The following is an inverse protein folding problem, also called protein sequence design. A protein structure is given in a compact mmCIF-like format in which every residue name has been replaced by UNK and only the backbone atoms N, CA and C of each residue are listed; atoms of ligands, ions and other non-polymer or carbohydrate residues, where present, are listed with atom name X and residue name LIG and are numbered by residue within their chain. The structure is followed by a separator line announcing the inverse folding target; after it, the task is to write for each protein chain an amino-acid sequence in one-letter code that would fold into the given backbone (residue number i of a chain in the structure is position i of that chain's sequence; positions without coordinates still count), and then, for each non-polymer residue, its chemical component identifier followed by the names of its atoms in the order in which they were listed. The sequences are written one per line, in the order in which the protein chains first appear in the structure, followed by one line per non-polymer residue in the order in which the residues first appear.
data_IF_825124350230
#
_entry.id   IF_825124350230
#
_cell.length_a   1.000
_cell.length_b   1.000
_cell.length_c   1.000
_cell.angle_alpha   90.00
_cell.angle_beta   90.00
_cell.angle_gamma   90.00
#
_symmetry.space_group_name_H-M   'P 1'
#
loop_
_entity.id
_entity.type
_entity.pdbx_description
1 polymer ?
#
# COMPACT_ATOMS: atom_id res chain seq x y z
N UNK A 1 25.00 9.33 0.52
CA UNK A 1 22.93 9.03 0.12
C UNK A 1 22.92 8.51 1.96
N UNK A 2 21.75 8.60 2.33
CA UNK A 2 21.72 8.37 3.97
C UNK A 2 20.17 7.05 4.02
N UNK A 3 20.83 6.12 2.98
CA UNK A 3 19.90 4.92 2.32
C UNK A 3 21.10 4.17 1.25
N UNK A 4 20.56 2.71 1.60
CA UNK A 4 21.19 1.41 0.42
C UNK A 4 20.00 0.76 -0.06
N UNK A 5 20.59 0.44 -1.18
CA UNK A 5 19.49 -0.46 -1.74
C UNK A 5 19.76 -1.97 -1.46
N UNK A 6 21.03 -2.37 -0.79
CA UNK A 6 20.93 -3.70 0.15
C UNK A 6 21.16 -3.34 1.79
N UNK A 7 20.66 -3.92 2.73
CA UNK A 7 20.56 -4.68 3.93
C UNK A 7 22.19 -4.54 4.23
N UNK A 8 22.80 -3.54 5.11
CA UNK A 8 23.63 -3.27 5.61
C UNK A 8 23.91 -3.68 7.33
N UNK A 9 24.92 -3.50 7.71
CA UNK A 9 25.07 -3.02 9.37
C UNK A 9 24.27 -1.90 9.63
N UNK A 10 25.14 -0.73 9.10
CA UNK A 10 24.42 0.39 9.07
C UNK A 10 23.21 1.25 8.60
N UNK A 11 22.97 0.73 7.87
CA UNK A 11 21.63 0.13 7.31
C UNK A 11 20.64 -0.72 7.21
N UNK A 12 20.21 -0.63 8.56
CA UNK A 12 19.38 -1.80 8.73
C UNK A 12 17.99 -1.63 9.08
N UNK A 13 17.05 -0.63 8.62
CA UNK A 13 15.83 -0.04 9.04
C UNK A 13 15.37 0.27 7.82
N UNK A 14 14.33 -0.73 7.59
CA UNK A 14 13.76 -0.53 5.71
C UNK A 14 13.26 0.25 5.52
N UNK A 15 12.93 0.98 4.41
CA UNK A 15 11.94 1.85 3.83
C UNK A 15 11.17 1.36 2.53
N UNK A 16 9.80 0.89 2.43
CA UNK A 16 8.94 0.11 1.57
C UNK A 16 8.76 1.61 0.38
N UNK A 17 9.27 2.18 -0.83
CA UNK A 17 8.49 2.99 -1.53
C UNK A 17 7.90 1.94 -2.75
N UNK A 18 6.49 2.70 -2.47
CA UNK A 18 5.47 2.40 -3.49
C UNK A 18 5.24 3.18 -4.75
N UNK A 19 4.55 2.65 -5.64
CA UNK A 19 4.05 3.59 -7.35
C UNK A 19 2.77 3.19 -7.24
N UNK A 20 1.99 4.25 -7.23
CA UNK A 20 0.89 4.78 -7.55
C UNK A 20 1.08 5.37 -8.97
N UNK A 21 -0.58 5.01 -9.43
CA UNK A 21 -0.80 6.10 -10.55
C UNK A 21 -2.13 6.39 -10.25
N UNK A 22 -2.29 8.03 -10.30
CA UNK A 22 -3.91 8.14 -10.69
C UNK A 22 -4.26 8.60 -11.97
N UNK A 23 -5.66 7.77 -11.90
CA UNK A 23 -5.95 7.69 -13.28
C UNK A 23 -7.06 9.04 -12.99
N UNK A 24 -6.74 9.86 -13.48
CA UNK A 24 -7.42 11.08 -13.66
C UNK A 24 -8.31 11.50 -15.34
N UNK A 25 -9.04 11.16 -15.17
CA UNK A 25 -10.05 11.36 -16.33
C UNK A 25 -10.02 13.01 -17.18
N UNK A 26 -9.39 13.66 -16.54
CA UNK A 26 -8.68 15.21 -17.18
C UNK A 26 -7.56 15.19 -17.46
N UNK A 27 -7.70 16.43 -18.46
CA UNK A 27 -6.49 16.38 -19.27
C UNK A 27 -5.23 16.85 -18.34
N UNK A 28 -5.72 17.71 -16.98
CA UNK A 28 -4.81 17.77 -16.17
C UNK A 28 -4.17 17.21 -14.91
N UNK A 29 -2.73 17.24 -14.97
CA UNK A 29 -2.10 16.61 -14.26
C UNK A 29 -2.25 16.73 -13.49
N UNK A 30 -2.33 15.51 -12.58
CA UNK A 30 -2.79 15.37 -10.61
C UNK A 30 -1.40 16.21 -9.95
N UNK A 31 -0.31 16.32 -10.33
CA UNK A 31 0.45 17.30 -9.69
C UNK A 31 0.06 18.83 -9.57
N UNK A 32 -0.71 19.00 -10.71
CA UNK A 32 -1.04 20.49 -10.81
C UNK A 32 -1.96 21.02 -10.12
N UNK A 33 -2.79 19.94 -10.23
CA UNK A 33 -4.10 19.60 -8.86
C UNK A 33 -3.93 20.14 -7.55
N UNK A 34 -2.63 19.22 -6.97
CA UNK A 34 -2.15 19.15 -5.96
C UNK A 34 -1.36 20.66 -5.85
N UNK A 35 -0.94 21.31 -6.62
CA UNK A 35 0.51 22.15 -6.26
C UNK A 35 -1.10 23.58 -6.11
N UNK A 36 -2.58 23.45 -7.26
CA UNK A 36 -3.19 24.36 -6.95
C UNK A 36 -4.15 24.53 -6.09
N UNK A 37 -3.87 23.05 -4.99
CA UNK A 37 -4.82 23.15 -3.87
C UNK A 37 -4.56 24.29 -2.32
N UNK A 38 -5.58 24.96 -2.28
CA UNK A 38 -5.81 25.77 -1.24
C UNK A 38 -5.65 24.82 -0.25
N UNK A 39 -6.22 23.72 0.28
CA UNK A 39 -5.61 22.97 1.68
C UNK A 39 -4.78 22.38 1.39
N UNK A 40 -3.35 22.35 0.60
CA UNK A 40 -2.33 21.51 0.65
C UNK A 40 -1.22 22.55 1.12
N UNK A 41 -1.23 22.64 2.16
CA UNK A 41 -0.63 24.25 2.85
C UNK A 41 0.26 22.95 4.23
N UNK A 42 1.68 23.83 4.52
CA UNK A 42 2.45 23.28 5.33
C UNK A 42 1.12 23.34 7.03
N UNK A 43 1.63 22.92 8.05
CA UNK A 43 0.94 22.85 8.95
C UNK A 43 -0.57 22.36 9.14
N UNK A 44 -1.27 22.75 7.83
CA UNK A 44 -3.08 21.85 8.01
C UNK A 44 -2.65 20.42 8.88
N UNK A 45 -3.81 21.23 9.71
CA UNK A 45 -4.70 20.11 10.44
C UNK A 45 -6.17 19.67 9.78
N UNK A 46 -6.15 18.40 9.67
CA UNK A 46 -7.48 17.85 9.34
C UNK A 46 -8.60 16.87 9.97
N UNK A 47 -9.10 17.00 10.76
CA UNK A 47 -9.90 16.18 11.60
C UNK A 47 -11.00 15.24 11.14
N UNK A 48 -10.31 14.10 10.85
CA UNK A 48 -11.19 12.87 10.19
C UNK A 48 -12.27 12.26 11.16
N UNK A 49 -12.24 12.24 12.74
CA UNK A 49 -12.90 11.93 13.29
C UNK A 49 -12.02 12.21 15.13
N UNK A 50 -12.95 11.93 16.01
CA UNK A 50 -12.28 12.49 17.16
C UNK A 50 -11.08 11.64 17.91
N UNK A 51 -10.59 10.76 17.11
CA UNK A 51 -9.40 9.44 17.00
C UNK A 51 -8.79 9.89 16.16
N UNK A 52 -8.67 10.55 15.24
CA UNK A 52 -7.96 10.38 13.55
C UNK A 52 -7.89 12.05 13.29
N UNK A 53 -6.62 12.52 13.34
CA UNK A 53 -6.34 13.27 12.54
C UNK A 53 -5.14 13.38 11.34
N UNK A 54 -5.13 14.09 10.27
CA UNK A 54 -4.47 14.61 9.77
C UNK A 54 -3.44 15.64 9.56
N UNK A 55 -2.23 15.79 9.82
CA UNK A 55 -1.14 16.84 9.54
C UNK A 55 -0.07 17.10 8.29
N UNK A 56 -0.40 18.34 7.84
CA UNK A 56 1.13 18.08 6.65
C UNK A 56 1.91 19.30 7.49
N UNK A 57 2.92 18.33 7.58
CA UNK A 57 4.48 18.30 8.41
C UNK A 57 5.12 19.62 7.54
N UNK A 58 5.43 19.24 6.43
CA UNK A 58 6.54 19.82 5.17
C UNK A 58 5.84 19.63 4.15
N UNK A 59 5.95 20.69 2.97
CA UNK A 59 5.98 20.02 1.76
C UNK A 59 6.70 20.81 1.32
N UNK A 60 7.80 20.44 0.30
CA UNK A 60 9.41 21.33 -1.19
C UNK A 60 8.56 20.70 -2.69
N UNK A 61 8.83 21.56 -3.30
CA UNK A 61 8.79 21.43 -4.44
C UNK A 61 10.11 21.66 -5.23
N UNK A 62 10.21 20.55 -5.99
CA UNK A 62 11.56 20.22 -7.05
C UNK A 62 11.43 20.18 -7.90
N UNK A 63 11.25 21.41 -9.01
CA UNK A 63 10.87 21.08 -10.49
C UNK A 63 9.30 20.76 -11.06
N UNK A 64 9.07 19.65 -11.87
CA UNK A 64 7.18 19.21 -11.73
C UNK A 64 7.42 17.99 -10.90
N UNK A 65 7.84 17.95 -9.20
CA UNK A 65 7.70 17.00 -8.37
C UNK A 65 7.36 18.23 -7.19
N UNK A 66 6.74 17.48 -6.26
CA UNK A 66 6.14 17.70 -4.85
C UNK A 66 6.74 16.68 -4.40
N UNK A 67 6.78 17.00 -3.26
CA UNK A 67 7.25 16.11 -1.51
C UNK A 67 7.16 16.51 -0.57
N UNK A 68 6.39 15.71 0.46
CA UNK A 68 5.19 16.19 1.33
C UNK A 68 5.61 15.08 2.36
N UNK A 69 5.91 15.65 3.61
CA UNK A 69 5.66 14.99 4.72
C UNK A 69 4.15 14.97 5.69
N UNK A 70 3.47 13.89 5.95
CA UNK A 70 1.81 13.89 6.17
C UNK A 70 2.06 12.94 7.37
N UNK A 71 1.20 12.87 8.48
CA UNK A 71 1.32 12.46 9.83
C UNK A 71 -0.23 11.77 10.13
N UNK A 72 -0.61 10.93 10.26
CA UNK A 72 -1.82 10.28 10.90
C UNK A 72 -1.34 10.43 12.21
N UNK A 73 -2.50 10.97 12.77
CA UNK A 73 -2.31 10.73 14.60
C UNK A 73 -3.26 10.98 15.18
N UNK A 74 -3.28 10.12 16.36
CA UNK A 74 -4.46 10.18 17.66
C UNK A 74 -4.04 11.43 18.26
N UNK A 75 -5.19 12.58 18.49
CA UNK A 75 -4.63 14.00 19.44
C UNK A 75 -4.74 13.38 20.95
N UNK A 76 -5.27 11.81 21.41
CA UNK A 76 -5.36 11.42 22.39
C UNK A 76 -5.27 10.06 22.44
N UNK A 77 -4.11 9.58 22.62
CA UNK A 77 -4.01 7.84 22.07
C UNK A 77 -3.93 7.60 23.83
N UNK A 78 -4.34 6.36 23.89
CA UNK A 78 -4.76 5.30 25.20
C UNK A 78 -3.50 4.10 24.74
N UNK A 79 -2.25 4.52 25.47
CA UNK A 79 -0.81 3.22 24.65
C UNK A 79 -0.88 2.10 25.96
N UNK A 80 -0.88 1.16 25.93
CA UNK A 80 -0.37 0.23 26.84
C UNK A 80 1.45 0.13 26.92
N UNK A 81 1.78 0.28 27.95
CA UNK A 81 3.24 -0.27 28.62
C UNK A 81 2.77 -1.53 29.46
N UNK A 82 4.22 -2.19 29.55
CA UNK A 82 4.47 -2.72 30.70
C UNK A 82 4.29 -1.77 32.06
N UNK A 83 3.85 -2.75 33.11
CA UNK A 83 3.34 -2.12 33.80
C UNK A 83 5.16 -2.18 34.92
N UNK A 84 5.70 -1.15 35.29
CA UNK A 84 6.19 -2.01 36.54
C UNK A 84 5.98 -2.13 37.36
N UNK A 85 6.35 -3.19 38.14
CA UNK A 85 5.78 -4.26 38.65
C UNK A 85 5.02 -3.68 40.33
N UNK A 86 5.18 -1.99 40.39
CA UNK A 86 4.82 -1.65 41.66
C UNK A 86 3.37 -1.14 41.32
N UNK A 87 2.75 -1.43 40.53
CA UNK A 87 1.65 -0.81 40.14
C UNK A 87 0.90 -1.34 39.22
N UNK A 88 -0.16 -2.54 39.29
CA UNK A 88 -1.05 -3.19 38.36
C UNK A 88 -2.18 -3.14 38.06
N UNK A 89 -2.56 -1.01 38.49
CA UNK A 89 -4.02 -0.70 38.24
C UNK A 89 -3.42 0.38 37.47
N UNK A 90 -2.29 1.29 36.04
CA UNK A 90 -2.32 1.75 35.20
C UNK A 90 -1.36 0.94 34.13
N UNK A 91 -1.72 0.02 33.40
CA UNK A 91 -1.03 -0.64 32.20
C UNK A 91 -1.76 0.36 31.04
N UNK A 92 -1.91 1.68 31.01
CA UNK A 92 -2.78 2.45 29.68
C UNK A 92 -2.75 3.55 29.96
N UNK A 93 -1.27 4.50 29.33
CA UNK A 93 -0.97 5.78 29.41
C UNK A 93 -1.57 6.71 28.55
N UNK A 94 -1.69 7.96 28.77
CA UNK A 94 -2.43 9.12 27.66
C UNK A 94 -1.55 9.33 27.28
N UNK A 95 -1.25 9.64 26.13
CA UNK A 95 -0.33 10.19 25.21
C UNK A 95 -0.79 11.43 24.11
N UNK A 96 -0.57 12.53 24.30
CA UNK A 96 -0.78 13.49 23.34
C UNK A 96 -0.37 13.56 22.11
N UNK A 97 -1.09 13.72 20.71
CA UNK A 97 -0.91 13.75 19.32
C UNK A 97 0.12 12.60 18.81
N UNK A 98 -0.29 11.72 19.72
CA UNK A 98 0.33 10.36 18.89
C UNK A 98 0.43 10.00 17.73
N UNK A 99 1.89 9.88 16.90
CA UNK A 99 1.44 9.80 15.68
C UNK A 99 1.42 8.23 15.35
N UNK A 100 0.51 7.87 14.40
CA UNK A 100 0.23 6.46 14.23
C UNK A 100 0.62 6.10 12.98
N UNK A 101 0.78 6.90 12.15
CA UNK A 101 1.17 6.67 10.70
C UNK A 101 2.23 8.00 10.15
N UNK A 102 3.43 7.65 10.04
CA UNK A 102 4.45 8.71 8.68
C UNK A 102 3.53 7.84 7.42
N UNK A 103 3.56 9.37 6.55
CA UNK A 103 3.12 9.01 4.68
C UNK A 103 4.17 9.61 4.23
N UNK A 104 5.36 9.77 3.71
CA UNK A 104 5.98 10.39 2.78
C UNK A 104 6.01 10.38 1.50
N UNK A 105 5.48 11.15 0.77
CA UNK A 105 4.77 11.19 -0.42
C UNK A 105 5.83 11.77 -1.44
N UNK A 106 6.07 11.86 -3.10
CA UNK A 106 6.48 12.62 -4.14
C UNK A 106 5.32 12.09 -5.25
N UNK A 107 4.76 13.53 -5.67
CA UNK A 107 3.96 13.54 -6.61
C UNK A 107 4.33 14.08 -7.62
N UNK A 108 4.48 13.62 -8.96
CA UNK A 108 4.71 14.26 -10.18
C UNK A 108 3.87 13.89 -11.34
N UNK A 109 3.58 14.23 -12.31
CA UNK A 109 2.57 14.15 -13.20
C UNK A 109 1.17 13.34 -12.32
N UNK A 110 1.37 12.56 -13.14
CA UNK A 110 -0.17 11.51 -12.38
C UNK A 110 0.63 10.38 -11.88
N UNK A 111 1.66 10.22 -10.94
CA UNK A 111 2.16 9.44 -10.55
C UNK A 111 2.36 9.88 -8.98
N UNK A 112 2.21 8.97 -7.84
CA UNK A 112 2.47 9.19 -6.25
C UNK A 112 3.46 7.58 -6.38
N UNK A 113 4.76 8.20 -5.41
CA UNK A 113 5.79 7.34 -4.68
C UNK A 113 5.25 8.08 -3.13
N UNK A 114 5.05 6.62 -2.88
CA UNK A 114 5.18 6.66 -1.19
C UNK A 114 5.97 5.71 -0.51
N UNK A 115 6.32 6.48 0.67
CA UNK A 115 6.54 5.43 2.15
C UNK A 115 5.50 5.62 3.27
N UNK A 116 5.36 4.42 3.52
CA UNK A 116 4.23 4.53 4.58
C UNK A 116 5.48 3.62 6.15
N UNK A 117 5.36 4.56 7.08
CA UNK A 117 5.76 4.06 8.50
C UNK A 117 4.98 4.21 9.41
N UNK A 118 5.45 3.32 10.65
CA UNK A 118 4.41 3.02 11.79
C UNK A 118 3.68 1.91 11.43
N UNK A 119 2.71 1.94 10.16
CA UNK A 119 1.55 1.22 9.87
C UNK A 119 1.49 1.28 8.14
N UNK A 120 1.66 -0.03 7.37
CA UNK A 120 2.18 0.17 5.95
C UNK A 120 0.56 -0.88 5.37
N UNK A 121 -0.11 -1.08 6.62
CA UNK A 121 -1.72 -1.78 6.17
C UNK A 121 -2.27 -0.98 5.21
N UNK A 122 -2.97 -1.21 4.19
CA UNK A 122 -4.17 -0.31 3.17
C UNK A 122 -3.08 0.94 2.80
N UNK A 123 -2.53 1.15 1.64
CA UNK A 123 -2.27 2.11 1.38
C UNK A 123 -2.80 3.11 0.96
N UNK A 124 -3.75 2.53 -0.13
CA UNK A 124 -4.31 3.01 -1.30
C UNK A 124 -5.38 3.61 0.03
N UNK A 125 -6.06 3.18 0.57
CA UNK A 125 -7.49 3.72 1.56
C UNK A 125 -6.54 5.25 2.28
N UNK A 126 -5.48 4.66 2.46
CA UNK A 126 -4.89 6.14 3.36
C UNK A 126 -4.60 7.13 2.77
N UNK A 127 -3.81 6.94 1.07
CA UNK A 127 -4.04 8.14 0.18
C UNK A 127 -5.31 8.63 0.03
N UNK A 128 -6.65 7.89 -0.25
CA UNK A 128 -7.95 8.34 -0.57
C UNK A 128 -8.46 8.62 0.45
N UNK A 129 -7.88 8.71 2.24
CA UNK A 129 -8.60 9.42 2.87
C UNK A 129 -7.56 11.07 3.17
N UNK A 130 -6.59 10.97 2.43
CA UNK A 130 -5.79 12.25 2.74
C UNK A 130 -6.43 12.87 1.69
N UNK A 131 -6.28 12.32 0.50
CA UNK A 131 -6.94 13.36 -0.52
C UNK A 131 -8.36 13.81 -0.60
N UNK A 132 -9.27 12.94 0.03
CA UNK A 132 -10.70 13.61 0.47
C UNK A 132 -10.38 14.54 1.78
N UNK A 133 -9.38 14.91 2.35
CA UNK A 133 -9.42 15.79 3.70
C UNK A 133 -9.07 17.22 2.23
N UNK A 134 -8.30 17.11 1.90
CA UNK A 134 -7.97 18.11 0.23
C UNK A 134 -8.87 18.39 -0.54
N UNK A 135 -10.07 17.48 0.09
CA UNK A 135 -11.22 17.82 -1.37
C UNK A 135 -10.91 17.51 -2.23
N UNK A 136 -10.13 16.20 -2.81
CA UNK A 136 -9.72 15.51 -4.15
C UNK A 136 -10.20 14.09 -3.83
N UNK A 137 -10.49 13.46 -4.72
CA UNK A 137 -10.65 12.17 -5.24
C UNK A 137 -10.18 11.70 -6.61
N UNK A 138 -9.30 11.86 -6.68
CA UNK A 138 -8.38 10.74 -7.51
C UNK A 138 -8.00 9.37 -7.54
N UNK A 139 -9.00 8.52 -8.39
CA UNK A 139 -8.44 7.18 -8.63
C UNK A 139 -7.60 6.84 -8.84
N UNK A 140 -7.20 5.97 -7.37
CA UNK A 140 -5.63 5.73 -7.21
C UNK A 140 -5.11 3.86 -7.65
N UNK A 141 -4.36 3.63 -8.17
CA UNK A 141 -4.05 2.35 -9.05
C UNK A 141 -2.68 1.99 -8.55
N UNK A 142 -2.37 1.23 -7.77
CA UNK A 142 -1.25 0.29 -8.04
C UNK A 142 -0.66 -0.09 -9.52
N UNK A 143 0.52 0.45 -10.14
CA UNK A 143 1.62 0.24 -10.90
C UNK A 143 2.58 -0.81 -11.20
N UNK A 144 1.61 -1.82 -11.83
CA UNK A 144 1.82 -3.43 -11.54
C UNK A 144 3.39 -3.49 -12.87
N UNK A 145 4.18 -4.27 -11.93
CA UNK A 145 5.20 -4.41 -12.36
C UNK A 145 5.74 -5.44 -13.84
N UNK A 146 6.12 -5.15 -14.79
CA UNK A 146 6.11 -5.77 -16.04
C UNK A 146 6.93 -6.66 -16.24
N UNK A 147 8.15 -6.71 -15.26
CA UNK A 147 8.96 -8.28 -15.30
C UNK A 147 7.71 -8.97 -14.76
N UNK A 148 7.04 -8.61 -13.93
CA UNK A 148 6.40 -10.15 -13.31
C UNK A 148 5.12 -10.15 -14.26
N UNK A 149 4.51 -9.84 -14.73
CA UNK A 149 3.58 -9.86 -15.93
C UNK A 149 4.52 -10.56 -16.93
N UNK A 150 6.06 -10.20 -17.50
CA UNK A 150 6.53 -11.15 -18.51
C UNK A 150 6.88 -12.36 -17.69
N UNK A 151 7.51 -12.31 -16.74
CA UNK A 151 7.54 -13.48 -16.14
C UNK A 151 6.29 -14.65 -16.01
N UNK A 152 5.19 -14.25 -15.63
CA UNK A 152 3.98 -15.07 -15.76
C UNK A 152 3.10 -15.77 -16.66
N UNK A 153 3.60 -14.92 -18.31
CA UNK A 153 3.63 -14.70 -19.72
C UNK A 153 4.36 -16.15 -19.69
N UNK A 154 5.87 -16.14 -19.53
CA UNK A 154 6.67 -16.96 -20.19
C UNK A 154 7.19 -18.32 -19.68
N UNK A 155 6.63 -18.13 -17.70
CA UNK A 155 6.50 -19.39 -17.25
C UNK A 155 5.17 -19.80 -17.23
N UNK A 156 4.40 -19.62 -17.44
CA UNK A 156 2.75 -20.07 -17.47
C UNK A 156 2.04 -19.73 -16.29
N UNK A 157 0.90 -20.53 -16.27
CA UNK A 157 0.14 -20.39 -14.95
C UNK A 157 0.04 -21.55 -14.93
N UNK A 158 0.36 -22.32 -13.64
CA UNK A 158 0.48 -23.29 -12.73
C UNK A 158 -0.80 -23.18 -11.93
N UNK A 159 -1.14 -22.25 -11.14
CA UNK A 159 -2.17 -22.46 -9.95
C UNK A 159 -2.68 -21.25 -9.03
N UNK A 160 -3.57 -21.23 -9.04
CA UNK A 160 -4.05 -19.85 -8.31
C UNK A 160 -4.63 -20.32 -6.80
N UNK A 161 -3.95 -19.73 -5.56
CA UNK A 161 -4.00 -19.79 -4.32
C UNK A 161 -4.85 -18.77 -3.69
N UNK A 162 -5.88 -19.24 -3.26
CA UNK A 162 -7.01 -18.11 -2.67
C UNK A 162 -7.02 -18.51 -1.02
N UNK A 163 -6.35 -18.24 0.23
CA UNK A 163 -6.82 -17.87 1.50
C UNK A 163 -7.93 -17.27 1.93
N UNK A 164 -9.62 -17.62 2.27
CA UNK A 164 -10.53 -17.29 2.66
C UNK A 164 -10.49 -17.65 3.71
N UNK A 165 -11.13 -16.33 4.83
CA UNK A 165 -12.17 -17.02 5.84
C UNK A 165 -13.33 -16.12 5.89
N UNK A 166 -14.19 -17.45 4.66
CA UNK A 166 -15.68 -16.99 4.01
C UNK A 166 -16.33 -17.38 5.89
N UNK A 167 -16.87 -15.79 5.88
CA UNK A 167 -17.96 -15.77 6.78
C UNK A 167 -19.59 -15.65 5.83
N UNK A 168 -20.32 -16.55 5.54
CA UNK A 168 -21.41 -16.14 4.85
C UNK A 168 -22.15 -14.88 4.67
N UNK A 169 -21.74 -13.91 5.46
CA UNK A 169 -21.92 -12.49 5.21
C UNK A 169 -21.05 -11.71 4.55
N UNK A 170 -19.68 -11.64 4.29
CA UNK A 170 -17.95 -10.93 4.46
C UNK A 170 -17.76 -11.21 2.47
N UNK A 171 -19.06 -11.78 1.98
CA UNK A 171 -18.40 -11.28 0.76
C UNK A 171 -19.13 -9.81 -0.17
N UNK A 172 -18.18 -9.06 -0.19
CA UNK A 172 -18.56 -7.84 -0.55
C UNK A 172 -18.48 -8.04 -2.17
N UNK A 173 -19.83 -7.73 -2.65
CA UNK A 173 -19.60 -7.29 -4.45
C UNK A 173 -18.88 -6.73 -5.04
N UNK A 174 -17.81 -7.09 -4.93
CA UNK A 174 -16.73 -6.75 -6.03
C UNK A 174 -16.34 -7.09 -7.25
N UNK A 175 -16.94 -6.53 -8.22
CA UNK A 175 -17.39 -7.39 -9.80
C UNK A 175 -16.08 -7.15 -10.09
N UNK A 176 -14.98 -8.27 -9.90
CA UNK A 176 -13.38 -8.20 -10.18
C UNK A 176 -13.45 -9.29 -11.55
N UNK A 177 -12.46 -9.79 -12.32
CA UNK A 177 -12.60 -10.87 -13.19
C UNK A 177 -12.94 -12.16 -12.37
N UNK A 178 -11.77 -12.18 -11.28
CA UNK A 178 -11.62 -13.01 -10.34
C UNK A 178 -13.03 -13.87 -9.38
N UNK A 179 -13.72 -12.65 -8.95
CA UNK A 179 -15.19 -12.31 -8.20
C UNK A 179 -16.01 -13.42 -9.10
N UNK A 180 -16.28 -13.27 -10.58
CA UNK A 180 -17.50 -14.04 -11.41
C UNK A 180 -16.74 -15.30 -11.17
N UNK A 181 -15.44 -15.63 -10.73
CA UNK A 181 -14.83 -17.14 -10.74
C UNK A 181 -15.49 -18.16 -9.81
N UNK A 182 -15.10 -17.10 -8.98
CA UNK A 182 -15.53 -17.63 -7.17
C UNK A 182 -16.95 -17.94 -7.15
N UNK A 183 -17.84 -17.04 -7.79
CA UNK A 183 -19.34 -16.55 -7.90
C UNK A 183 -20.09 -17.82 -8.02
N UNK A 184 -19.58 -18.65 -8.80
CA UNK A 184 -19.78 -20.19 -9.52
C UNK A 184 -19.88 -21.50 -8.20
N UNK A 185 -19.13 -21.21 -7.31
CA UNK A 185 -19.26 -22.07 -6.48
C UNK A 185 -20.56 -22.01 -5.11
N UNK A 186 -20.88 -23.37 -4.81
CA UNK A 186 -21.98 -23.19 -3.89
C UNK A 186 -22.22 -22.42 -2.36
N UNK A 187 -23.19 -21.90 -2.40
CA UNK A 187 -23.08 -21.17 -1.07
C UNK A 187 -23.09 -22.25 0.36
N UNK A 188 -22.01 -21.66 0.73
CA UNK A 188 -21.80 -22.35 2.22
C UNK A 188 -22.76 -21.91 3.35
N UNK A 189 -23.31 -22.83 4.19
CA UNK A 189 -24.02 -22.83 5.04
C UNK A 189 -23.75 -21.35 5.80
N UNK A 190 -24.00 -21.10 7.39
CA UNK A 190 -24.41 -20.60 8.25
C UNK A 190 -23.14 -20.44 9.19
N UNK A 191 -21.47 -21.90 9.24
CA UNK A 191 -21.05 -21.53 9.89
C UNK A 191 -20.12 -21.50 8.90
N UNK A 192 -19.20 -19.98 8.85
CA UNK A 192 -18.22 -19.68 7.94
C UNK A 192 -17.26 -20.70 7.58
N UNK A 193 -16.65 -20.88 6.40
CA UNK A 193 -15.07 -21.75 5.81
C UNK A 193 -14.32 -21.03 5.56
N UNK A 194 -13.24 -21.39 7.30
CA UNK A 194 -12.33 -21.12 6.85
C UNK A 194 -11.26 -22.22 6.01
N UNK A 195 -10.43 -21.95 4.94
CA UNK A 195 -9.97 -22.71 4.11
C UNK A 195 -8.89 -22.13 2.90
N UNK A 196 -8.03 -22.87 2.42
CA UNK A 196 -7.16 -22.56 0.84
C UNK A 196 -8.20 -23.08 -0.38
N UNK A 197 -8.59 -22.72 -1.20
CA UNK A 197 -9.05 -22.72 -2.57
C UNK A 197 -8.11 -23.35 -3.48
N UNK A 198 -7.75 -23.62 -4.16
CA UNK A 198 -6.46 -24.11 -5.02
C UNK A 198 -6.89 -24.58 -6.54
N UNK A 199 -7.16 -23.21 -7.35
CA UNK A 199 -7.74 -23.80 -8.28
C UNK A 199 -6.28 -23.75 -9.38
N UNK A 200 -6.29 -25.35 -9.73
CA UNK A 200 -5.20 -25.88 -10.36
C UNK A 200 -5.34 -25.66 -12.26
N UNK A 201 -4.51 -25.12 -13.05
CA UNK A 201 -4.61 -25.08 -14.64
C UNK A 201 -5.13 -26.23 -14.54
N UNK A 202 -4.93 -27.54 -14.79
CA UNK A 202 -5.25 -28.85 -15.65
C UNK A 202 -6.24 -28.81 -15.15
N UNK A 203 -6.86 -28.33 -14.09
CA UNK A 203 -8.89 -28.63 -14.30
C UNK A 203 -9.14 -27.48 -14.63
N UNK A 204 -8.63 -26.45 -14.53
CA UNK A 204 -9.36 -24.76 -15.09
C UNK A 204 -8.74 -24.51 -16.09
N UNK A 205 -8.60 -24.92 -17.35
CA UNK A 205 -7.76 -24.48 -18.62
C UNK A 205 -8.25 -23.39 -18.94
N UNK A 206 -9.65 -22.93 -18.91
CA UNK A 206 -10.31 -21.56 -19.30
C UNK A 206 -10.06 -20.57 -18.91
N UNK A 207 -9.74 -20.51 -17.02
CA UNK A 207 -8.77 -19.81 -16.46
C UNK A 207 -7.41 -19.85 -16.35
N UNK A 208 -6.58 -20.55 -16.96
CA UNK A 208 -5.32 -20.79 -17.20
C UNK A 208 -4.95 -20.02 -18.13
N UNK A 209 -6.01 -20.49 -19.35
CA UNK A 209 -5.73 -19.21 -20.35
C UNK A 209 -5.85 -17.29 -20.29
N UNK A 210 -7.08 -17.46 -19.40
CA UNK A 210 -7.48 -15.74 -19.00
C UNK A 210 -6.34 -15.00 -18.33
N UNK A 211 -5.98 -15.77 -17.27
CA UNK A 211 -5.04 -15.67 -16.38
C UNK A 211 -3.71 -15.19 -17.19
N UNK A 212 -3.18 -16.05 -18.27
CA UNK A 212 -2.02 -15.87 -18.94
C UNK A 212 -2.33 -14.96 -20.41
N UNK A 213 -3.38 -14.48 -20.60
CA UNK A 213 -3.60 -13.76 -21.91
C UNK A 213 -3.81 -12.07 -21.11
N UNK A 214 -4.21 -12.40 -19.63
CA UNK A 214 -4.25 -10.83 -19.23
C UNK A 214 -3.80 -10.90 -18.07
N UNK A 215 -2.67 -11.02 -17.04
CA UNK A 215 -1.93 -11.29 -16.27
C UNK A 215 -1.79 -10.12 -15.55
N UNK A 216 -1.92 -8.47 -15.81
CA UNK A 216 -2.66 -7.03 -15.37
C UNK A 216 -3.15 -7.02 -14.36
N UNK A 217 -4.49 -7.46 -15.49
CA UNK A 217 -5.70 -7.09 -14.77
C UNK A 217 -5.58 -7.94 -13.53
N UNK A 218 -5.57 -9.27 -13.72
CA UNK A 218 -5.26 -10.31 -12.92
C UNK A 218 -4.35 -10.19 -11.95
N UNK A 219 -3.11 -9.35 -11.71
CA UNK A 219 -2.41 -8.82 -10.83
C UNK A 219 -2.83 -7.85 -10.20
N UNK A 220 -3.93 -6.62 -10.73
CA UNK A 220 -4.39 -6.07 -10.02
C UNK A 220 -5.58 -6.10 -8.69
N UNK A 221 -5.82 -7.43 -9.09
CA UNK A 221 -6.81 -8.62 -8.05
C UNK A 221 -6.14 -9.50 -7.10
N UNK A 222 -4.48 -9.21 -6.74
CA UNK A 222 -3.73 -9.63 -5.99
C UNK A 222 -3.53 -9.04 -4.81
N UNK A 223 -4.03 -9.74 -3.55
CA UNK A 223 -3.68 -9.40 -2.27
C UNK A 223 -2.44 -9.90 -1.67
N UNK A 224 -2.23 -10.08 -0.36
CA UNK A 224 -1.79 -11.10 0.43
C UNK A 224 -2.59 -12.21 0.75
N UNK A 225 -3.25 -12.69 0.40
CA UNK A 225 -4.84 -13.63 0.59
C UNK A 225 -4.81 -14.61 -0.62
N UNK A 226 -3.94 -14.00 -2.10
CA UNK A 226 -3.89 -14.34 -3.34
C UNK A 226 -3.14 -14.55 -3.82
N UNK A 227 -2.38 -15.57 -4.03
CA UNK A 227 -0.86 -15.51 -5.27
C UNK A 227 -1.06 -16.63 -5.71
N UNK A 228 -0.37 -16.83 -7.60
CA UNK A 228 -0.03 -17.61 -8.10
C UNK A 228 1.11 -18.28 -8.23
N UNK A 229 1.04 -19.64 -8.14
CA UNK A 229 1.73 -20.59 -8.68
C UNK A 229 2.47 -20.68 -10.39
N UNK A 230 3.49 -20.34 -11.04
CA UNK A 230 3.42 -20.53 -12.52
C UNK A 230 4.24 -21.93 -12.42
N UNK A 231 4.13 -22.76 -13.98
CA UNK A 231 5.24 -23.62 -14.18
C UNK A 231 6.51 -24.27 -13.75
N UNK A 232 6.85 -22.75 -14.19
CA UNK A 232 8.21 -22.60 -13.36
C UNK A 232 8.80 -22.87 -11.94
N UNK A 233 7.35 -22.90 -11.09
CA UNK A 233 7.38 -23.05 -9.95
C UNK A 233 7.77 -21.76 -8.41
N UNK A 234 7.54 -20.56 -9.34
CA UNK A 234 7.73 -19.46 -8.51
C UNK A 234 6.54 -19.25 -8.41
N UNK A 235 6.39 -18.26 -6.97
CA UNK A 235 5.36 -18.15 -6.73
C UNK A 235 5.31 -16.70 -6.24
N UNK A 236 4.05 -16.31 -7.00
CA UNK A 236 4.07 -14.47 -7.19
C UNK A 236 2.90 -13.97 -6.24
N UNK A 237 3.22 -13.41 -5.20
CA UNK A 237 1.96 -12.54 -4.28
C UNK A 237 1.31 -11.08 -4.73
N UNK A 238 0.29 -10.70 -4.32
CA UNK A 238 0.27 -9.22 -4.68
C UNK A 238 1.37 -8.53 -4.29
N UNK A 239 1.81 -8.77 -3.66
CA UNK A 239 3.34 -7.34 -3.38
C UNK A 239 4.04 -7.58 -4.41
N UNK A 240 4.15 -8.89 -4.84
CA UNK A 240 5.43 -8.91 -6.15
C UNK A 240 5.27 -8.42 -7.08
N UNK A 241 3.74 -8.59 -7.48
CA UNK A 241 3.30 -7.71 -9.00
C UNK A 241 3.17 -6.06 -8.76
N UNK A 242 3.58 -5.31 -7.48
CA UNK A 242 3.02 -4.20 -7.91
C UNK A 242 4.77 -3.55 -8.03
N UNK A 243 5.04 -2.06 -8.30
CA UNK A 243 6.20 -1.72 -8.37
C UNK A 243 6.52 -0.90 -7.20
N UNK A 244 7.27 -2.00 -6.72
CA UNK A 244 7.92 -1.31 -5.10
C UNK A 244 9.37 -1.41 -5.14
N UNK A 245 10.16 -1.07 -4.21
CA UNK A 245 11.32 -1.12 -4.03
C UNK A 245 11.78 -0.90 -2.56
N UNK A 246 12.65 -1.72 -1.98
CA UNK A 246 13.09 -1.62 -0.79
C UNK A 246 14.46 -1.17 -0.34
N UNK A 247 14.54 -0.46 -0.05
CA UNK A 247 15.43 0.96 0.83
C UNK A 247 16.24 0.32 2.04
N UNK A 248 17.15 0.85 2.73
CA UNK A 248 17.41 0.72 3.57
C UNK A 248 17.74 1.82 3.97
N UNK A 249 17.62 2.15 5.59
CA UNK A 249 18.26 3.40 5.94
C UNK A 249 19.43 3.15 7.45
N UNK A 250 19.57 4.57 7.61
CA UNK A 250 20.50 4.24 9.49
C UNK A 250 19.35 4.37 10.42
N UNK A 251 18.98 3.85 11.34
CA UNK A 251 17.81 3.73 12.02
C UNK A 251 17.42 5.26 12.75
N UNK A 252 16.54 5.42 13.01
CA UNK A 252 15.52 6.73 13.46
C UNK A 252 14.84 6.49 14.66
N UNK A 253 14.95 6.96 15.82
CA UNK A 253 13.85 6.24 16.88
C UNK A 253 13.55 5.09 16.63
N UNK A 254 12.79 4.30 17.05
CA UNK A 254 12.74 2.63 17.38
C UNK A 254 11.70 2.51 15.91
N UNK A 255 10.83 2.98 15.13
CA UNK A 255 10.12 2.69 14.17
C UNK A 255 9.73 3.18 12.59
N UNK A 256 10.32 4.87 13.10
CA UNK A 256 10.38 5.59 11.44
C UNK A 256 11.43 5.69 11.19
N UNK A 257 11.31 6.33 9.73
CA UNK A 257 12.76 7.17 8.75
C UNK A 257 12.56 8.59 9.08
N UNK A 258 14.10 9.27 8.99
CA UNK A 258 13.56 10.89 8.69
C UNK A 258 13.30 11.61 7.41
N UNK A 259 12.92 12.72 7.27
CA UNK A 259 12.02 12.81 6.47
C UNK A 259 13.39 13.06 5.30
N UNK A 260 14.72 13.95 5.31
CA UNK A 260 15.67 13.83 4.76
C UNK A 260 15.79 12.35 3.63
N UNK A 261 15.57 11.52 4.41
CA UNK A 261 15.83 10.44 4.70
C UNK A 261 14.70 9.90 3.40
N UNK A 262 13.64 10.14 4.00
CA UNK A 262 12.23 9.40 2.74
C UNK A 262 12.54 10.10 1.43
N UNK A 263 12.98 11.69 1.73
CA UNK A 263 13.54 12.85 0.67
C UNK A 263 14.34 12.10 -0.59
N UNK A 264 15.43 11.56 0.10
CA UNK A 264 16.90 11.23 -0.84
C UNK A 264 15.92 9.88 -1.53
N UNK A 265 15.45 9.14 -0.83
CA UNK A 265 14.89 7.95 -1.53
C UNK A 265 13.95 8.21 -2.40
N UNK A 266 12.51 8.48 -2.13
CA UNK A 266 11.81 9.13 -3.26
C UNK A 266 12.64 9.60 -4.35
N UNK A 267 13.46 10.90 -4.51
CA UNK A 267 14.23 11.29 -5.77
C UNK A 267 14.82 10.49 -5.98
N UNK A 268 15.49 9.13 -5.60
CA UNK A 268 16.35 8.38 -6.05
C UNK A 268 15.62 7.61 -6.64
N UNK A 269 13.99 6.76 -6.36
CA UNK A 269 13.83 6.13 -6.59
C UNK A 269 12.73 7.23 -7.99
N UNK A 270 12.21 8.57 -8.28
CA UNK A 270 11.38 8.61 -9.03
C UNK A 270 12.52 8.64 -10.29
N UNK A 271 14.24 8.50 -10.30
CA UNK A 271 14.90 9.31 -11.50
C UNK A 271 14.95 7.56 -11.83
N UNK A 272 15.32 6.54 -11.34
CA UNK A 272 15.58 4.77 -11.24
C UNK A 272 14.72 3.90 -11.82
N UNK A 273 13.58 4.34 -11.60
CA UNK A 273 12.33 2.95 -11.86
C UNK A 273 11.49 3.59 -12.36
N UNK A 274 10.79 3.02 -13.57
CA UNK A 274 9.73 3.34 -14.18
C UNK A 274 8.90 2.02 -14.75
#
# INVERSE_FOLDING_TARGET
MNFSEKKQKEFSKSAVVTLFETNHDKAVLFFDELKDNKNFIVDADYKINDESHIRIRDISYVGAAVFAHITFYNPKAKVSVTPKAEDKAKDLFDIDNFDNCHLFLCVSGNYIRAIFQLSVTWPITRLDRFFKTLKMSPKITHVIDKTVIKKIKDEGFKELHLQTTVHATDLPIVNTPLHSLIAKEPKVGEEGLSGELVLKSKANPRLAAEIEKNPGDIAKDLSEDFYIITKGGSKIKGDDVKVNKVYFTRPYGTRTVKPEYAFEILTHFSQNVV
#
